data_IF_060697623594
#
_entry.id   IF_060697623594
#
_cell.length_a   1.000
_cell.length_b   1.000
_cell.length_c   1.000
_cell.angle_alpha   90.00
_cell.angle_beta   90.00
_cell.angle_gamma   90.00
#
_symmetry.space_group_name_H-M   'P 1'
#
loop_
_entity.id
_entity.type
_entity.pdbx_description
1 polymer ?
#
# COMPACT_ATOMS: atom_id res chain seq x y z
N UNK A 1 -19.30 -10.33 -18.10
CA UNK A 1 -18.79 -10.35 -16.72
C UNK A 1 -18.47 -9.25 -16.73
N UNK A 2 -18.98 -9.14 -15.12
CA UNK A 2 -18.83 -7.25 -14.32
C UNK A 2 -18.20 -7.58 -13.59
N UNK A 3 -16.95 -7.46 -13.37
CA UNK A 3 -16.42 -7.68 -12.28
C UNK A 3 -16.64 -6.27 -10.94
N UNK A 4 -17.18 -6.41 -10.38
CA UNK A 4 -17.93 -5.57 -9.43
C UNK A 4 -16.26 -4.77 -8.91
N UNK A 5 -16.26 -3.43 -9.32
CA UNK A 5 -14.88 -2.42 -9.02
C UNK A 5 -14.91 -2.58 -7.73
N UNK A 6 -15.91 -2.68 -6.67
CA UNK A 6 -16.06 -2.06 -5.20
C UNK A 6 -16.11 -3.46 -4.80
N UNK A 7 -15.66 -4.40 -4.38
CA UNK A 7 -15.77 -5.71 -4.01
C UNK A 7 -14.00 -5.24 -3.25
N UNK A 8 -13.96 -4.29 -2.25
CA UNK A 8 -13.18 -4.47 -1.01
C UNK A 8 -13.02 -5.65 -0.78
N UNK A 9 -11.98 -6.33 -1.46
CA UNK A 9 -11.68 -7.47 -1.14
C UNK A 9 -10.55 -7.34 -0.35
N UNK A 10 -10.30 -7.99 0.79
CA UNK A 10 -9.38 -8.34 1.94
C UNK A 10 -7.83 -8.09 1.18
N UNK A 11 -7.69 -8.72 -0.05
CA UNK A 11 -6.82 -9.34 -0.53
C UNK A 11 -6.14 -7.84 -1.26
N UNK A 12 -7.33 -6.65 -1.47
CA UNK A 12 -6.44 -5.66 -2.05
C UNK A 12 -5.45 -4.82 -1.08
N UNK A 13 -5.97 -4.41 0.40
CA UNK A 13 -5.36 -4.06 1.42
C UNK A 13 -4.32 -5.15 1.69
N UNK A 14 -4.27 -6.32 1.77
CA UNK A 14 -2.94 -7.36 1.80
C UNK A 14 -2.06 -7.19 0.88
N UNK A 15 -2.42 -6.64 -0.62
CA UNK A 15 -1.39 -6.20 -1.64
C UNK A 15 -0.89 -5.53 -1.57
N UNK A 16 -1.18 -4.29 -1.09
CA UNK A 16 -0.51 -2.94 -0.60
C UNK A 16 0.42 -3.01 0.45
N UNK A 17 0.13 -3.86 1.41
CA UNK A 17 0.91 -3.67 2.89
C UNK A 17 1.92 -4.70 2.40
N UNK A 18 1.81 -5.76 1.49
CA UNK A 18 3.29 -6.70 0.86
C UNK A 18 3.69 -6.27 -0.24
N UNK A 19 3.28 -4.98 -1.08
CA UNK A 19 4.15 -4.38 -1.72
C UNK A 19 4.73 -2.83 -0.94
N UNK A 20 4.64 -2.62 -0.13
CA UNK A 20 5.18 -1.97 0.59
C UNK A 20 6.20 -2.21 1.83
N UNK A 21 6.07 -3.48 2.35
CA UNK A 21 6.78 -4.18 3.05
C UNK A 21 8.08 -5.05 2.59
N UNK A 22 7.84 -5.17 1.41
CA UNK A 22 8.99 -5.83 0.23
C UNK A 22 9.70 -4.60 -0.63
N UNK A 23 9.14 -3.30 -0.54
CA UNK A 23 9.78 -2.24 -1.31
C UNK A 23 9.49 -2.31 -2.76
N UNK A 24 8.04 -2.85 -3.52
CA UNK A 24 7.77 -3.22 -5.03
C UNK A 24 7.04 -2.17 -5.14
N UNK A 25 7.95 -0.66 -5.38
CA UNK A 25 7.25 0.83 -5.78
C UNK A 25 6.15 0.60 -6.65
N UNK A 26 6.56 -0.19 -8.33
CA UNK A 26 5.81 0.17 -9.10
C UNK A 26 4.24 -0.72 -8.58
N UNK A 27 4.29 -1.57 -8.18
CA UNK A 27 3.15 -2.39 -7.58
C UNK A 27 2.23 -1.17 -6.73
N UNK A 28 2.97 -0.56 -5.88
CA UNK A 28 1.98 0.45 -4.66
C UNK A 28 1.71 1.37 -5.95
N UNK A 29 2.16 2.12 -6.83
CA UNK A 29 1.86 3.29 -7.39
C UNK A 29 0.11 2.70 -8.44
N UNK A 30 0.75 1.04 -8.89
CA UNK A 30 -0.69 0.57 -9.75
C UNK A 30 -1.63 0.60 -8.63
N UNK A 31 -1.50 0.30 -8.07
CA UNK A 31 -2.51 -0.02 -6.57
C UNK A 31 -2.90 1.42 -6.20
N UNK A 32 -2.33 2.47 -5.84
CA UNK A 32 -2.82 3.92 -5.82
C UNK A 32 -3.84 4.20 -7.07
N UNK A 33 -3.29 4.09 -8.40
CA UNK A 33 -4.01 4.70 -9.73
C UNK A 33 -5.47 3.85 -9.46
N UNK A 34 -5.71 2.22 -8.93
CA UNK A 34 -6.94 1.98 -8.80
C UNK A 34 -7.86 2.21 -7.53
N UNK A 35 -7.33 3.50 -6.75
CA UNK A 35 -7.95 3.97 -5.74
C UNK A 35 -8.05 2.95 -4.98
N UNK A 36 -7.39 2.26 -3.89
CA UNK A 36 -7.34 1.20 -3.12
C UNK A 36 -7.15 2.51 -1.61
N UNK A 37 -8.07 1.67 -0.81
CA UNK A 37 -7.66 2.34 0.46
C UNK A 37 -6.48 2.02 1.21
N UNK A 38 -6.07 3.10 1.54
CA UNK A 38 -4.81 3.24 2.00
C UNK A 38 -4.45 3.08 3.08
N UNK A 39 -5.56 3.77 3.89
CA UNK A 39 -5.83 3.39 5.58
C UNK A 39 -6.37 2.50 6.32
N UNK A 40 -6.41 1.48 5.11
CA UNK A 40 -6.73 -0.12 5.78
C UNK A 40 -5.53 -0.56 6.01
N UNK A 41 -6.01 -1.56 7.53
CA UNK A 41 -4.84 -2.09 8.48
C UNK A 41 -4.99 -3.64 8.00
N UNK A 42 -3.83 -3.76 8.02
CA UNK A 42 -3.31 -5.67 7.80
C UNK A 42 -4.15 -6.47 9.37
N UNK A 43 -4.06 -7.57 9.40
CA UNK A 43 -4.31 -8.26 10.42
C UNK A 43 -3.17 -8.11 11.73
N UNK A 44 -2.51 -7.56 11.69
CA UNK A 44 -1.49 -7.36 12.98
C UNK A 44 -1.63 -5.38 13.37
N UNK A 45 -2.96 -4.91 12.75
CA UNK A 45 -3.21 -3.60 12.91
C UNK A 45 -2.40 -2.29 11.90
N UNK A 46 -1.57 -2.77 11.35
CA UNK A 46 -0.90 -1.79 10.79
C UNK A 46 -0.79 -1.40 9.41
N UNK A 47 -1.04 -0.45 8.72
CA UNK A 47 -0.89 0.02 7.87
C UNK A 47 0.02 -0.21 6.58
N UNK A 48 -0.16 -0.02 5.36
CA UNK A 48 0.47 0.16 4.37
C UNK A 48 2.21 0.97 4.47
N UNK A 49 1.75 1.86 5.07
CA UNK A 49 2.80 3.35 5.19
C UNK A 49 3.41 2.80 6.38
N UNK A 50 3.23 2.22 8.02
CA UNK A 50 3.69 1.44 8.74
C UNK A 50 4.64 0.12 7.98
N UNK A 51 4.13 -0.27 7.42
CA UNK A 51 5.25 -1.47 6.89
C UNK A 51 5.95 -0.57 6.01
N UNK A 52 6.02 0.16 5.37
CA UNK A 52 7.16 0.82 4.25
C UNK A 52 8.15 1.61 5.35
N UNK A 53 7.37 2.40 6.81
CA UNK A 53 8.57 3.11 7.87
C UNK A 53 9.15 2.08 8.18
N UNK A 54 8.86 0.95 8.85
CA UNK A 54 9.50 -0.38 9.13
C UNK A 54 11.09 -0.84 8.54
N UNK A 55 10.88 -0.30 7.66
CA UNK A 55 11.87 -0.89 6.28
C UNK A 55 12.59 0.00 5.58
N UNK A 56 12.32 1.27 6.14
CA UNK A 56 12.73 2.74 5.73
C UNK A 56 14.43 3.09 5.57
N UNK A 57 15.32 2.19 6.10
CA UNK A 57 16.72 2.02 5.99
C UNK A 57 17.27 1.01 5.30
N UNK A 58 16.14 0.33 4.51
CA UNK A 58 16.71 -0.66 3.60
C UNK A 58 16.87 -0.19 1.76
N UNK A 59 16.45 0.47 1.37
CA UNK A 59 16.50 1.39 0.53
C UNK A 59 15.72 2.20 -0.01
N UNK A 60 16.08 3.19 -1.10
CA UNK A 60 15.29 4.57 -1.56
C UNK A 60 13.82 4.09 -2.15
N UNK A 61 13.32 3.50 -2.51
CA UNK A 61 12.02 2.75 -2.83
C UNK A 61 11.35 2.58 -1.87
N UNK A 62 11.71 2.56 -0.34
CA UNK A 62 10.85 2.59 0.98
C UNK A 62 10.26 3.76 1.32
N UNK A 63 11.39 4.95 0.81
CA UNK A 63 11.27 6.53 0.60
C UNK A 63 10.27 6.83 -0.19
N UNK A 64 10.07 6.41 -1.53
CA UNK A 64 9.35 6.38 -2.33
C UNK A 64 8.05 6.30 -1.83
N UNK A 65 7.84 5.14 -1.67
CA UNK A 65 6.97 4.42 -1.36
C UNK A 65 5.61 4.87 -0.12
N UNK A 66 6.54 5.57 1.06
CA UNK A 66 6.42 6.62 1.83
C UNK A 66 5.32 7.62 1.38
N UNK A 67 6.55 8.23 0.72
CA UNK A 67 6.24 9.87 -0.25
C UNK A 67 4.78 9.41 -0.97
N UNK A 68 4.95 8.41 -1.77
CA UNK A 68 3.61 8.10 -2.62
C UNK A 68 2.37 8.09 -1.87
N UNK A 69 2.20 7.61 -0.60
CA UNK A 69 1.07 6.74 -0.16
C UNK A 69 0.62 8.07 1.06
N UNK A 70 1.83 9.18 1.80
CA UNK A 70 1.27 10.40 2.00
C UNK A 70 0.76 11.27 1.45
N UNK A 71 1.25 11.44 0.03
CA UNK A 71 0.86 12.31 -1.18
C UNK A 71 -0.37 11.70 -1.89
N UNK A 72 -0.76 10.44 -1.53
CA UNK A 72 -2.10 9.80 -1.97
C UNK A 72 -3.10 10.09 -0.30
N UNK A 73 -2.79 10.18 0.19
CA UNK A 73 -3.67 10.79 1.98
C UNK A 73 -3.35 9.67 3.05
N UNK A 74 -2.78 8.86 2.56
CA UNK A 74 -2.94 7.72 3.93
C UNK A 74 -2.51 8.20 4.91
N UNK A 75 -3.38 8.23 5.93
CA UNK A 75 -2.89 8.91 7.60
C UNK A 75 -3.36 7.56 8.59
#
# INVERSE_FOLDING_TARGET
MGCNKNDKTNYNSSSLHLAAEYGHFEVVEYLISIRVNLSDKDNGGRTPLDCAKAKQNQNQNYKNIMNLLLTSGAK
#
